data_IF_081583388904
#
_entry.id   IF_081583388904
#
_cell.length_a   1.000
_cell.length_b   1.000
_cell.length_c   1.000
_cell.angle_alpha   90.00
_cell.angle_beta   90.00
_cell.angle_gamma   90.00
#
_symmetry.space_group_name_H-M   'P 1'
#
loop_
_entity.id
_entity.type
_entity.pdbx_description
1 polymer ?
#
# COMPACT_ATOMS: atom_id res chain seq x y z
N UNK A 1 -1.67 33.37 -23.29
CA UNK A 1 -0.50 33.63 -23.42
C UNK A 1 -0.20 32.34 -23.02
N UNK A 2 1.23 32.09 -23.37
CA UNK A 2 2.04 30.69 -23.23
C UNK A 2 2.67 30.31 -21.67
N UNK A 3 2.49 28.95 -21.20
CA UNK A 3 3.18 28.55 -20.24
C UNK A 3 4.41 29.45 -20.08
N UNK A 4 4.91 30.26 -18.25
CA UNK A 4 5.72 30.72 -17.83
C UNK A 4 5.76 32.13 -17.54
N UNK A 5 6.52 32.58 -16.79
CA UNK A 5 6.56 33.85 -16.55
C UNK A 5 5.97 34.99 -17.71
N UNK A 6 5.52 35.61 -17.49
CA UNK A 6 4.89 36.80 -18.37
C UNK A 6 5.46 38.17 -16.92
N UNK A 7 6.33 39.00 -17.81
CA UNK A 7 6.21 40.75 -17.35
C UNK A 7 5.74 41.46 -17.73
N UNK A 8 4.43 42.20 -16.64
CA UNK A 8 3.62 42.81 -16.67
C UNK A 8 4.03 44.32 -16.50
N UNK A 9 4.82 45.42 -17.55
CA UNK A 9 4.98 46.72 -17.48
C UNK A 9 4.23 47.78 -17.08
N UNK A 10 4.31 48.46 -16.14
CA UNK A 10 3.28 49.35 -16.15
C UNK A 10 4.26 50.86 -16.28
N UNK A 11 3.90 51.47 -16.89
CA UNK A 11 4.29 52.89 -17.05
C UNK A 11 3.18 54.15 -16.49
N UNK A 12 3.88 55.29 -15.84
CA UNK A 12 2.72 56.35 -15.85
C UNK A 12 3.75 57.55 -15.94
N UNK A 13 3.24 58.65 -16.73
CA UNK A 13 3.72 59.97 -16.99
C UNK A 13 3.29 61.15 -16.05
N UNK A 14 3.66 61.90 -15.50
CA UNK A 14 3.42 62.83 -15.20
C UNK A 14 2.95 64.07 -15.40
N UNK A 15 1.74 65.18 -15.55
CA UNK A 15 1.96 66.44 -16.12
C UNK A 15 2.96 66.80 -16.33
N UNK A 16 4.24 66.72 -15.67
CA UNK A 16 5.68 67.51 -15.98
C UNK A 16 6.49 67.08 -17.03
N UNK A 17 5.79 65.56 -17.58
CA UNK A 17 6.38 65.07 -18.19
C UNK A 17 7.54 63.98 -17.64
N UNK A 18 7.93 63.50 -16.61
CA UNK A 18 8.60 62.98 -15.60
C UNK A 18 7.26 61.36 -15.82
N UNK A 19 8.93 60.12 -16.57
CA UNK A 19 8.26 58.58 -16.73
C UNK A 19 8.67 57.73 -15.68
N UNK A 20 7.84 57.39 -14.85
CA UNK A 20 8.14 56.11 -13.74
C UNK A 20 7.66 54.47 -14.70
N UNK A 21 8.16 53.76 -13.96
CA UNK A 21 8.04 52.43 -15.04
C UNK A 21 8.24 51.18 -13.76
N UNK A 22 6.94 50.54 -13.46
CA UNK A 22 6.90 49.25 -12.65
C UNK A 22 6.90 48.27 -13.46
N UNK A 23 6.81 47.10 -12.79
CA UNK A 23 7.39 45.63 -13.89
C UNK A 23 6.48 44.48 -12.51
N UNK A 24 5.79 43.55 -12.87
CA UNK A 24 5.30 42.42 -12.21
C UNK A 24 5.60 41.37 -13.25
N UNK A 25 6.28 40.14 -12.40
CA UNK A 25 6.01 38.79 -13.13
C UNK A 25 5.01 37.90 -12.87
N UNK A 26 4.19 37.35 -13.44
CA UNK A 26 2.83 36.44 -13.40
C UNK A 26 3.11 35.13 -14.10
N UNK A 27 3.21 34.16 -13.34
CA UNK A 27 3.40 32.94 -13.92
C UNK A 27 2.08 32.27 -14.48
N UNK A 28 2.14 32.01 -15.56
CA UNK A 28 1.08 31.34 -16.23
C UNK A 28 1.47 29.55 -16.25
N UNK A 29 0.50 28.45 -16.13
CA UNK A 29 0.70 27.33 -15.90
C UNK A 29 -1.03 27.03 -16.39
N UNK A 30 -1.08 26.06 -17.14
CA UNK A 30 -2.12 25.24 -17.66
C UNK A 30 -2.18 24.23 -17.63
N UNK A 31 -0.64 23.29 -17.29
CA UNK A 31 -0.62 21.76 -17.12
C UNK A 31 -1.27 21.38 -15.98
N UNK A 32 -1.99 20.63 -16.30
CA UNK A 32 -2.55 19.78 -15.29
C UNK A 32 -1.52 18.50 -14.83
N UNK A 33 -1.52 18.31 -13.43
CA UNK A 33 -1.09 17.02 -13.27
C UNK A 33 -1.31 15.43 -14.03
N UNK A 34 -0.69 14.58 -13.59
CA UNK A 34 -0.93 13.25 -13.85
C UNK A 34 -2.11 12.77 -13.05
N UNK A 35 -2.72 11.82 -13.49
CA UNK A 35 -3.80 11.50 -12.06
C UNK A 35 -3.17 10.68 -11.16
N UNK A 36 -3.37 10.80 -9.88
CA UNK A 36 -2.89 9.97 -8.92
C UNK A 36 -2.87 8.72 -9.11
N UNK A 37 -2.06 7.68 -8.73
CA UNK A 37 -1.90 6.59 -8.49
C UNK A 37 -2.39 5.68 -7.12
N UNK A 38 -3.39 5.04 -7.36
CA UNK A 38 -3.82 4.91 -5.47
C UNK A 38 -2.92 2.76 -5.58
N UNK A 39 -2.88 2.82 -4.41
CA UNK A 39 -2.30 1.56 -3.88
C UNK A 39 -3.07 0.60 -3.69
N UNK A 40 -2.94 -0.95 -3.54
CA UNK A 40 -4.03 -1.58 -2.96
C UNK A 40 -4.72 -1.70 -2.16
N UNK A 41 -6.07 -1.34 -1.69
CA UNK A 41 -6.89 -0.84 -0.77
C UNK A 41 -7.17 -2.38 -0.21
N UNK A 42 -7.47 -2.37 1.49
CA UNK A 42 -8.23 -2.97 2.18
C UNK A 42 -9.04 -2.34 2.64
N UNK A 43 -10.06 -3.17 3.30
CA UNK A 43 -11.15 -2.48 4.31
C UNK A 43 -10.69 -1.78 5.35
N UNK A 44 -9.64 -1.61 5.69
CA UNK A 44 -9.51 -0.97 7.18
C UNK A 44 -7.93 0.35 6.92
N UNK A 45 -7.27 -0.10 6.07
CA UNK A 45 -5.98 0.44 6.54
C UNK A 45 -6.09 2.01 5.82
N UNK A 46 -5.33 2.64 5.77
CA UNK A 46 -5.30 3.92 5.16
C UNK A 46 -5.32 3.66 4.18
N UNK A 47 -5.54 5.00 3.14
CA UNK A 47 -5.04 4.86 1.06
C UNK A 47 -4.46 5.86 1.62
N UNK A 48 -3.44 4.43 0.40
CA UNK A 48 -2.27 5.55 0.25
C UNK A 48 -1.56 5.56 -1.56
N UNK A 49 -0.75 6.29 -1.62
CA UNK A 49 -0.88 6.12 -3.09
C UNK A 49 0.34 7.46 -3.33
N UNK A 50 0.67 7.35 -4.99
CA UNK A 50 1.87 8.47 -5.79
C UNK A 50 0.51 9.80 -6.74
N UNK A 51 1.14 10.81 -6.40
CA UNK A 51 1.01 11.79 -6.56
C UNK A 51 1.81 12.84 -7.25
N UNK A 52 1.68 13.64 -8.25
CA UNK A 52 3.14 14.97 -8.55
C UNK A 52 3.34 15.71 -7.18
N UNK A 53 4.45 15.54 -6.57
CA UNK A 53 4.63 16.17 -5.21
C UNK A 53 4.54 17.78 -5.34
N UNK A 54 3.87 17.86 -3.98
CA UNK A 54 3.30 19.48 -4.09
C UNK A 54 1.76 19.83 -4.03
N UNK A 55 1.08 18.53 -5.15
CA UNK A 55 -0.10 18.69 -5.68
C UNK A 55 -1.26 18.30 -4.43
N UNK A 56 -2.24 18.80 -4.24
CA UNK A 56 -3.03 18.59 -3.39
C UNK A 56 -3.84 17.38 -3.81
N UNK A 57 -3.74 16.14 -3.17
CA UNK A 57 -4.51 15.12 -3.92
C UNK A 57 -5.79 15.23 -2.83
N UNK A 58 -7.18 14.53 -3.60
CA UNK A 58 -8.31 14.88 -2.65
C UNK A 58 -8.93 13.37 -3.39
N UNK A 59 -9.33 12.10 -2.45
CA UNK A 59 -9.69 10.88 -2.68
C UNK A 59 -11.09 10.94 -1.83
N UNK A 60 -11.94 10.63 -3.04
CA UNK A 60 -13.52 10.43 -3.07
C UNK A 60 -14.11 8.99 -2.55
N UNK A 61 -14.48 8.69 -1.52
CA UNK A 61 -15.01 7.45 -1.09
C UNK A 61 -16.16 7.04 -1.67
N UNK A 62 -16.83 5.65 -1.35
CA UNK A 62 -18.14 4.94 -1.92
C UNK A 62 -19.21 5.73 -1.40
N UNK A 63 -19.33 5.95 -0.23
CA UNK A 63 -19.76 6.56 0.55
C UNK A 63 -20.28 8.28 0.41
N UNK A 64 -19.73 9.04 -0.67
CA UNK A 64 -19.84 10.54 -0.48
C UNK A 64 -18.85 11.16 0.23
N UNK A 65 -17.88 10.86 1.06
CA UNK A 65 -17.30 11.25 1.82
C UNK A 65 -16.04 11.48 0.71
N UNK A 66 -15.12 12.85 1.20
CA UNK A 66 -13.13 12.83 0.76
C UNK A 66 -12.43 13.12 2.03
N UNK A 67 -11.34 13.04 1.67
CA UNK A 67 -10.28 13.44 2.24
C UNK A 67 -9.41 13.93 1.43
N UNK A 68 -8.54 14.94 1.76
CA UNK A 68 -7.54 15.85 0.92
C UNK A 68 -6.55 15.41 1.62
N UNK A 69 -4.78 15.80 1.01
CA UNK A 69 -3.96 15.61 1.27
C UNK A 69 -2.82 16.06 0.69
N UNK A 70 -1.67 17.09 0.77
CA UNK A 70 -0.32 17.29 -0.12
C UNK A 70 0.19 16.29 -0.19
N UNK A 71 0.47 15.92 -1.51
CA UNK A 71 1.34 14.74 -1.69
C UNK A 71 2.95 15.13 -1.43
N UNK A 72 3.29 13.93 -0.70
CA UNK A 72 5.19 14.48 -0.70
C UNK A 72 5.71 14.93 -1.48
N UNK A 73 7.45 15.40 -1.31
CA UNK A 73 8.29 15.40 -2.12
C UNK A 73 8.67 14.18 -2.79
N UNK A 74 8.36 13.18 -2.32
CA UNK A 74 8.32 11.85 -2.94
C UNK A 74 7.49 11.32 -3.75
N UNK A 75 6.21 12.25 -3.68
CA UNK A 75 4.99 11.83 -4.76
C UNK A 75 3.95 11.42 -3.90
N UNK A 76 4.64 10.55 -2.56
CA UNK A 76 3.50 9.68 -1.67
C UNK A 76 2.62 10.69 -1.00
N UNK A 77 1.55 10.17 -0.56
CA UNK A 77 0.30 10.56 0.25
C UNK A 77 0.04 9.44 0.87
N UNK A 78 -0.88 9.63 2.16
CA UNK A 78 -1.78 8.81 2.76
C UNK A 78 -3.01 9.52 3.24
N UNK A 79 -4.13 9.16 2.95
CA UNK A 79 -5.92 9.62 3.89
C UNK A 79 -6.55 8.69 5.01
N UNK A 80 -6.65 8.65 6.23
CA UNK A 80 -7.50 7.68 6.91
C UNK A 80 -8.56 7.37 5.84
N UNK A 81 -8.79 6.24 6.22
CA UNK A 81 -9.94 5.54 5.72
C UNK A 81 -11.11 5.55 6.55
N UNK A 82 -12.31 5.46 5.92
CA UNK A 82 -13.77 5.24 6.78
C UNK A 82 -13.78 4.58 7.82
N UNK A 83 -13.03 2.94 7.25
CA UNK A 83 -13.35 2.26 7.99
C UNK A 83 -14.73 1.16 7.49
N UNK A 84 -15.49 1.22 6.37
CA UNK A 84 -16.94 0.78 6.01
C UNK A 84 -16.12 0.09 4.94
N UNK A 85 -15.47 0.04 3.93
CA UNK A 85 -15.16 -0.48 2.58
C UNK A 85 -14.94 -2.07 2.45
N UNK A 86 -16.06 -1.93 1.60
CA UNK A 86 -16.30 -3.11 1.18
C UNK A 86 -15.50 -4.17 -0.16
N UNK A 87 -15.40 -5.54 -0.12
CA UNK A 87 -14.92 -5.91 -1.54
C UNK A 87 -15.81 -5.35 -2.57
N UNK A 88 -14.75 -4.71 -3.87
CA UNK A 88 -15.74 -4.82 -4.72
C UNK A 88 -15.51 -3.18 -5.12
N UNK A 89 -15.64 -2.14 -4.30
CA UNK A 89 -15.96 -1.07 -4.29
C UNK A 89 -14.97 -0.08 -4.81
N UNK A 90 -15.05 1.12 -5.36
CA UNK A 90 -14.26 1.78 -6.04
C UNK A 90 -13.91 2.68 -5.22
N UNK A 91 -12.59 3.29 -4.70
CA UNK A 91 -11.62 4.79 -4.15
C UNK A 91 -11.89 5.19 -5.32
N UNK A 92 -11.80 6.75 -5.56
CA UNK A 92 -11.23 7.77 -6.66
C UNK A 92 -10.67 8.71 -6.26
N UNK A 93 -9.38 9.44 -6.90
CA UNK A 93 -8.57 10.53 -6.26
C UNK A 93 -7.92 11.30 -7.74
N UNK A 94 -7.92 12.46 -7.25
CA UNK A 94 -8.02 13.55 -8.09
C UNK A 94 -6.19 14.23 -7.34
N UNK A 95 -5.65 14.85 -8.21
CA UNK A 95 -4.54 15.98 -7.75
C UNK A 95 -4.94 17.05 -8.59
N UNK A 96 -4.66 18.48 -7.46
CA UNK A 96 -4.42 19.41 -8.17
C UNK A 96 -2.77 20.18 -8.13
N UNK A 97 -2.74 20.56 -8.90
CA UNK A 97 -1.08 21.44 -8.70
C UNK A 97 -1.27 22.63 -7.77
N UNK A 98 -0.13 23.81 -7.60
CA UNK A 98 -0.13 24.07 -7.04
C UNK A 98 -0.88 26.00 -7.47
N UNK A 99 -0.51 25.60 -9.22
CA UNK A 99 -1.63 26.75 -10.02
C UNK A 99 -2.43 26.34 -10.06
N UNK A 100 -3.84 25.36 -9.36
CA UNK A 100 -4.66 24.91 -9.77
C UNK A 100 -5.12 24.26 -10.63
N UNK A 101 -4.66 23.63 -11.32
CA UNK A 101 -4.68 22.71 -12.36
C UNK A 101 -5.28 21.38 -12.09
N UNK A 102 -6.38 20.60 -12.00
CA UNK A 102 -7.09 19.28 -12.01
C UNK A 102 -6.37 18.53 -12.73
N UNK A 103 -6.04 17.17 -11.84
CA UNK A 103 -5.74 16.13 -13.17
C UNK A 103 -6.83 15.62 -13.57
N UNK A 104 -6.54 13.83 -14.86
CA UNK A 104 -7.62 13.04 -14.59
C UNK A 104 -8.07 11.98 -13.66
N UNK A 105 -8.99 11.45 -12.76
CA UNK A 105 -9.16 11.05 -11.98
C UNK A 105 -8.29 9.44 -11.69
N UNK A 106 -7.53 9.21 -10.95
CA UNK A 106 -7.22 7.78 -10.72
C UNK A 106 -8.57 6.86 -9.58
N UNK A 107 -8.06 5.86 -9.87
CA UNK A 107 -9.24 4.61 -9.11
C UNK A 107 -8.43 3.43 -8.83
N UNK A 108 -8.75 3.33 -7.64
CA UNK A 108 -8.41 2.26 -7.33
C UNK A 108 -9.37 1.08 -6.85
N UNK A 109 -9.41 -0.32 -6.75
CA UNK A 109 -10.92 -1.35 -6.18
C UNK A 109 -10.26 -1.69 -5.10
N UNK A 110 -11.41 -1.92 -4.19
CA UNK A 110 -10.79 -2.27 -2.73
C UNK A 110 -11.22 -3.63 -2.59
N UNK A 111 -9.89 -4.70 -2.43
CA UNK A 111 -9.82 -5.75 -1.88
C UNK A 111 -9.84 -6.32 -0.29
N UNK A 112 -11.03 -6.68 -0.25
CA UNK A 112 -11.51 -6.71 1.27
C UNK A 112 -11.18 -8.56 1.40
N UNK A 113 -10.77 -9.14 0.87
CA UNK A 113 -11.11 -10.72 0.74
C UNK A 113 -9.24 -11.02 1.49
N UNK A 114 -9.20 -11.92 2.40
CA UNK A 114 -8.21 -12.13 3.42
C UNK A 114 -7.96 -13.34 2.62
N UNK A 115 -6.72 -13.90 2.33
CA UNK A 115 -6.06 -15.56 2.08
C UNK A 115 -6.95 -16.10 2.70
N UNK A 116 -7.03 -17.63 2.50
CA UNK A 116 -7.10 -18.27 3.07
C UNK A 116 -6.06 -19.25 3.21
N UNK A 117 -5.29 -19.89 4.22
CA UNK A 117 -4.17 -20.76 4.71
C UNK A 117 -3.80 -21.32 5.17
N UNK A 118 -3.88 -23.01 5.07
CA UNK A 118 -3.64 -23.62 6.03
C UNK A 118 -1.86 -24.33 6.46
N UNK A 119 -1.77 -25.36 7.49
CA UNK A 119 -0.51 -25.46 7.82
C UNK A 119 -0.61 -27.70 7.34
N UNK A 120 -0.22 -27.82 6.61
CA UNK A 120 -0.01 -29.74 6.83
C UNK A 120 0.80 -29.89 8.31
N UNK A 121 -0.52 -31.03 8.81
CA UNK A 121 -0.15 -31.49 9.89
C UNK A 121 1.09 -32.48 9.73
N UNK A 122 2.15 -32.37 11.23
CA UNK A 122 2.82 -33.77 10.76
C UNK A 122 4.14 -34.06 11.75
N UNK A 123 4.19 -35.70 12.24
CA UNK A 123 4.70 -36.18 13.18
C UNK A 123 6.02 -36.56 12.69
N UNK A 124 7.01 -36.21 13.04
CA UNK A 124 8.33 -36.39 12.50
C UNK A 124 9.45 -36.49 13.27
N UNK A 125 10.54 -37.20 12.92
CA UNK A 125 11.74 -38.04 14.01
C UNK A 125 13.14 -36.66 13.59
N UNK A 126 12.54 -35.65 12.30
CA UNK A 126 13.32 -34.74 12.65
C UNK A 126 13.47 -33.39 13.31
N UNK A 127 13.80 -32.58 14.05
CA UNK A 127 13.98 -31.78 14.90
C UNK A 127 14.25 -30.32 14.58
N UNK A 128 14.31 -30.20 13.21
CA UNK A 128 14.34 -28.89 12.63
C UNK A 128 13.41 -29.16 10.98
N UNK A 129 12.48 -29.43 11.16
CA UNK A 129 11.71 -30.25 10.27
C UNK A 129 11.30 -29.09 9.15
N UNK A 130 11.05 -29.41 7.95
CA UNK A 130 10.55 -28.21 7.49
C UNK A 130 8.93 -28.43 7.16
N UNK A 131 8.65 -27.40 7.34
CA UNK A 131 7.10 -27.05 7.53
C UNK A 131 6.40 -26.60 5.99
N UNK A 132 4.51 -27.40 5.89
CA UNK A 132 4.41 -27.07 4.47
C UNK A 132 2.68 -26.76 4.77
N UNK A 133 2.39 -26.12 3.86
CA UNK A 133 0.65 -26.34 3.26
C UNK A 133 0.38 -25.58 2.44
N UNK A 134 -0.59 -24.89 2.67
CA UNK A 134 -1.27 -24.72 1.20
C UNK A 134 -1.92 -22.76 1.90
N UNK A 135 -1.80 -21.90 0.50
CA UNK A 135 -2.07 -20.94 0.64
C UNK A 135 -3.07 -20.44 -0.90
N UNK A 136 -4.28 -19.99 -1.45
CA UNK A 136 -4.60 -19.60 -2.24
C UNK A 136 -4.70 -18.41 -2.71
N UNK A 137 -3.67 -17.71 -2.24
CA UNK A 137 -3.10 -16.45 -3.28
C UNK A 137 -1.27 -16.62 -3.26
N UNK A 138 -1.07 -16.22 -4.32
CA UNK A 138 0.01 -17.12 -5.39
C UNK A 138 0.87 -15.39 -5.05
N UNK A 139 0.13 -14.25 -4.49
CA UNK A 139 0.98 -12.93 -3.96
C UNK A 139 1.74 -12.63 -2.87
N UNK A 140 0.25 -13.74 -1.95
CA UNK A 140 0.74 -13.03 -0.65
C UNK A 140 1.92 -13.59 0.21
N UNK A 141 2.77 -12.78 1.32
CA UNK A 141 3.18 -13.01 2.06
C UNK A 141 3.30 -13.33 3.33
N UNK A 142 4.00 -15.20 3.00
CA UNK A 142 3.87 -15.66 3.92
C UNK A 142 4.58 -15.80 5.58
N UNK A 143 4.38 -15.92 6.54
CA UNK A 143 5.06 -15.92 7.69
C UNK A 143 4.45 -17.00 8.79
N UNK A 144 5.83 -17.66 9.36
CA UNK A 144 4.83 -19.05 9.93
C UNK A 144 5.79 -18.60 11.28
N UNK A 145 4.46 -19.23 12.56
CA UNK A 145 5.12 -19.00 13.79
C UNK A 145 5.24 -20.07 14.67
N UNK A 146 6.00 -20.22 15.07
CA UNK A 146 6.77 -21.76 15.47
C UNK A 146 6.58 -21.53 17.46
N UNK A 147 5.78 -21.76 18.29
CA UNK A 147 5.82 -21.19 19.84
C UNK A 147 6.16 -19.95 19.97
N UNK A 148 5.70 -19.20 19.46
CA UNK A 148 5.40 -17.93 19.27
C UNK A 148 6.82 -16.87 18.90
N UNK A 149 7.36 -17.90 17.94
CA UNK A 149 8.30 -17.41 17.21
C UNK A 149 8.22 -17.33 15.68
N UNK A 150 8.26 -15.82 15.19
CA UNK A 150 7.96 -15.87 13.21
C UNK A 150 9.31 -16.11 12.70
N UNK A 151 9.10 -16.52 11.57
CA UNK A 151 10.45 -16.87 10.47
C UNK A 151 9.11 -16.76 9.46
N UNK A 152 9.88 -16.19 8.52
CA UNK A 152 9.15 -16.02 6.83
C UNK A 152 9.57 -17.32 6.13
N UNK A 153 8.29 -17.40 5.22
CA UNK A 153 8.42 -18.84 4.59
C UNK A 153 7.78 -18.52 3.13
N UNK A 154 8.32 -19.20 2.05
CA UNK A 154 8.43 -19.49 0.72
C UNK A 154 6.71 -19.39 0.24
N UNK A 155 6.00 -18.16 -0.42
CA UNK A 155 4.86 -18.85 -1.16
C UNK A 155 5.38 -19.05 -2.83
N UNK A 156 4.93 -20.23 -2.82
CA UNK A 156 5.37 -21.06 -4.12
C UNK A 156 4.81 -20.59 -5.75
N UNK A 157 3.74 -19.96 -4.90
CA UNK A 157 2.96 -19.43 -6.40
C UNK A 157 2.18 -20.40 -6.97
N UNK A 158 2.32 -21.85 -6.37
CA UNK A 158 1.22 -22.68 -7.32
C UNK A 158 0.18 -23.84 -6.03
N UNK A 159 -0.29 -22.57 -5.18
CA UNK A 159 -1.19 -22.81 -4.13
C UNK A 159 -0.64 -23.61 -2.67
N UNK A 160 0.85 -23.32 -2.44
CA UNK A 160 1.40 -23.97 -1.57
C UNK A 160 2.69 -23.07 -1.33
N UNK A 161 3.11 -23.46 0.10
CA UNK A 161 3.97 -22.62 1.11
C UNK A 161 4.86 -23.47 1.57
N UNK A 162 6.04 -22.92 2.21
CA UNK A 162 6.74 -23.83 2.10
C UNK A 162 7.91 -23.22 3.63
N UNK A 163 8.15 -23.22 4.30
CA UNK A 163 9.11 -23.17 5.26
C UNK A 163 10.34 -24.31 5.33
N UNK A 164 11.73 -23.98 4.74
CA UNK A 164 12.57 -24.44 4.44
C UNK A 164 13.18 -26.08 5.99
N UNK A 165 13.47 -27.09 5.53
CA UNK A 165 14.52 -27.68 6.04
C UNK A 165 15.61 -27.14 6.99
N UNK A 166 15.68 -27.72 8.27
CA UNK A 166 16.95 -26.83 9.17
C UNK A 166 16.57 -24.94 9.27
N UNK A 167 15.75 -24.64 8.55
CA UNK A 167 16.06 -23.53 9.35
C UNK A 167 15.26 -23.10 10.66
N UNK A 168 14.29 -24.17 11.24
CA UNK A 168 14.24 -23.73 12.93
C UNK A 168 15.46 -23.89 13.41
N UNK A 169 15.30 -23.48 14.63
CA UNK A 169 16.36 -24.32 15.78
C UNK A 169 15.83 -25.76 15.90
N UNK A 170 16.24 -26.14 16.75
CA UNK A 170 16.27 -27.88 17.34
C UNK A 170 15.10 -27.47 18.61
N UNK A 171 14.23 -28.46 18.12
CA UNK A 171 12.96 -27.93 19.08
C UNK A 171 12.97 -29.39 19.74
N UNK A 172 12.65 -29.33 20.65
CA UNK A 172 12.04 -30.63 21.86
C UNK A 172 11.33 -31.54 21.33
N UNK A 173 11.78 -32.82 21.46
CA UNK A 173 10.07 -33.80 21.58
C UNK A 173 9.41 -33.55 21.84
N UNK A 174 7.82 -33.46 21.33
CA UNK A 174 6.77 -33.00 21.48
C UNK A 174 5.80 -32.72 20.43
N UNK A 175 4.66 -32.04 21.36
CA UNK A 175 3.73 -30.90 20.32
C UNK A 175 4.43 -29.65 20.32
N UNK A 176 4.22 -29.19 19.13
CA UNK A 176 5.01 -27.55 18.70
C UNK A 176 3.60 -26.99 17.94
N UNK A 177 3.28 -25.52 18.76
CA UNK A 177 2.26 -24.59 17.87
C UNK A 177 2.81 -24.20 17.01
N UNK A 178 2.28 -24.50 15.79
CA UNK A 178 2.29 -23.29 14.31
C UNK A 178 1.14 -22.84 14.01
N UNK A 179 1.28 -21.40 13.79
CA UNK A 179 0.68 -20.30 13.12
C UNK A 179 1.09 -19.78 11.97
N UNK A 180 0.84 -20.35 10.78
CA UNK A 180 0.84 -19.56 9.70
C UNK A 180 -0.18 -18.19 9.42
N UNK A 181 0.52 -17.18 9.18
CA UNK A 181 -0.42 -15.93 8.15
C UNK A 181 -0.01 -15.79 6.89
N UNK A 182 -1.18 -15.49 6.19
CA UNK A 182 -0.64 -14.97 4.97
C UNK A 182 -1.21 -13.60 4.48
N UNK A 183 -0.47 -12.62 4.05
CA UNK A 183 -0.96 -11.17 4.04
C UNK A 183 -1.04 -10.82 2.72
N UNK A 184 -2.19 -10.33 2.01
CA UNK A 184 -2.10 -10.22 0.24
C UNK A 184 -1.55 -8.68 -0.11
N UNK A 185 -1.98 -8.52 -1.35
CA UNK A 185 -1.06 -7.39 -1.42
C UNK A 185 -1.37 -5.57 -1.14
N UNK A 186 -2.94 -5.82 -0.88
CA UNK A 186 -3.67 -5.24 -0.30
C UNK A 186 -3.64 -5.03 1.68
N UNK A 187 -3.28 -5.90 2.00
CA UNK A 187 -2.68 -5.79 3.39
C UNK A 187 -3.77 -6.86 4.43
N UNK A 188 -5.01 -7.69 3.37
CA UNK A 188 -5.51 -8.59 4.04
C UNK A 188 -4.81 -9.61 4.49
N UNK A 189 -5.17 -10.28 5.81
CA UNK A 189 -4.60 -11.09 6.53
C UNK A 189 -5.45 -12.37 7.01
N UNK A 190 -4.85 -13.66 6.27
CA UNK A 190 -5.42 -15.05 6.84
C UNK A 190 -4.48 -15.61 7.62
N UNK A 191 -5.13 -16.59 8.31
CA UNK A 191 -4.20 -17.04 9.68
C UNK A 191 -4.66 -18.69 9.63
N UNK A 192 -3.85 -19.80 10.07
CA UNK A 192 -4.07 -21.11 10.02
C UNK A 192 -3.48 -21.62 11.18
N UNK A 193 -3.62 -22.67 11.98
CA UNK A 193 -3.19 -23.07 13.01
C UNK A 193 -3.62 -24.45 13.11
N UNK A 194 -2.46 -25.24 13.09
CA UNK A 194 -1.90 -26.48 13.61
C UNK A 194 -0.65 -26.79 14.80
N UNK A 195 -0.65 -28.40 14.84
CA UNK A 195 0.11 -28.69 15.51
C UNK A 195 1.13 -29.79 14.72
N UNK A 196 2.43 -29.69 15.22
CA UNK A 196 3.76 -30.85 15.00
C UNK A 196 4.16 -31.15 15.87
N UNK A 197 4.05 -32.35 16.10
CA UNK A 197 4.94 -33.13 16.79
C UNK A 197 6.16 -33.43 16.32
N UNK A 198 7.30 -33.31 17.25
CA UNK A 198 8.72 -34.17 17.22
C UNK A 198 8.59 -34.85 18.20
N UNK A 199 9.37 -36.41 17.37
CA UNK A 199 9.52 -37.82 18.03
C UNK A 199 10.86 -38.09 17.71
N UNK A 200 11.90 -37.67 18.44
CA UNK A 200 13.60 -37.95 17.53
C UNK A 200 14.24 -39.76 18.68
N UNK A 201 12.85 -40.10 19.83
CA UNK A 201 13.13 -41.19 20.14
C UNK A 201 13.17 -42.35 19.20
N UNK A 202 14.28 -43.27 19.36
CA UNK A 202 14.11 -44.61 18.92
C UNK A 202 12.80 -45.64 19.71
N UNK A 203 12.68 -46.52 19.13
CA UNK A 203 11.79 -47.42 19.62
C UNK A 203 12.26 -48.50 20.78
#
# INVERSE_FOLDING_TARGET
MTDGPHTVTVTATDPAGNVGTGNAVVTVDTTAPSAPVLDPINATNPVTGTAEPGSTVTVSFPDGTTATVVAGPDGKWTVPNPGDLTDGQTVTATATDPAGNPSLPGTGVVDAVAPTVAVTTALTNDSTPALTGTVNDPTAKVVVTVDGVAYPAVNNGDGTWTLADNTLPVLTDGPHTVTVTATDPAGNVGTGNAVVTVDTTAP
#
